data_IF_091233397004
#
_entry.id   IF_091233397004
#
_cell.length_a   1.000
_cell.length_b   1.000
_cell.length_c   1.000
_cell.angle_alpha   90.00
_cell.angle_beta   90.00
_cell.angle_gamma   90.00
#
_symmetry.space_group_name_H-M   'P 1'
#
loop_
_entity.id
_entity.type
_entity.pdbx_description
1 polymer ?
#
# COMPACT_ATOMS: atom_id res chain seq x y z
N UNK A 1 2.92 -26.32 14.82
CA UNK A 1 3.00 -25.53 13.80
C UNK A 1 2.31 -24.51 13.66
N UNK A 2 2.99 -22.99 13.05
CA UNK A 2 2.77 -21.74 13.13
C UNK A 2 1.45 -21.51 11.97
N UNK A 3 0.40 -20.98 12.56
CA UNK A 3 -0.71 -20.96 12.11
C UNK A 3 -0.58 -19.66 10.45
N UNK A 4 -0.69 -20.13 9.56
CA UNK A 4 -0.36 -19.19 8.26
C UNK A 4 -1.92 -18.02 8.94
N UNK A 5 -1.62 -17.27 8.76
CA UNK A 5 -3.02 -15.89 8.70
C UNK A 5 -2.41 -15.01 7.50
N UNK A 6 -3.69 -14.70 6.71
CA UNK A 6 -4.04 -13.59 5.49
C UNK A 6 -2.85 -12.49 6.06
N UNK A 7 -2.25 -11.83 5.66
CA UNK A 7 -1.50 -10.51 5.11
C UNK A 7 -1.89 -9.41 4.23
N UNK A 8 -1.77 -8.25 4.93
CA UNK A 8 -2.19 -6.99 3.60
C UNK A 8 -1.51 -6.34 4.03
N UNK A 9 -0.74 -5.52 2.93
CA UNK A 9 -0.26 -3.81 3.09
C UNK A 9 -0.30 -3.64 1.82
N UNK A 10 -0.35 -2.20 1.96
CA UNK A 10 -0.60 -1.13 0.22
C UNK A 10 0.79 -0.84 0.04
N UNK A 11 0.92 -1.03 -1.24
CA UNK A 11 2.26 -0.24 -1.57
C UNK A 11 1.68 0.57 -2.99
N UNK A 12 3.04 0.96 -3.74
CA UNK A 12 3.07 1.61 -4.77
C UNK A 12 3.91 0.45 -5.57
N UNK A 13 3.60 0.17 -6.95
CA UNK A 13 3.75 -0.87 -7.94
C UNK A 13 4.92 -0.10 -9.03
N UNK A 14 5.85 0.06 -9.61
CA UNK A 14 6.32 0.15 -10.44
C UNK A 14 7.34 -1.03 -11.45
N UNK A 15 6.71 -1.31 -12.36
CA UNK A 15 7.32 -2.36 -13.66
C UNK A 15 8.79 -1.59 -14.41
N UNK A 16 10.06 -2.19 -14.09
CA UNK A 16 11.12 -1.98 -14.75
C UNK A 16 10.84 -1.11 -16.32
N UNK A 17 9.96 -1.74 -17.07
CA UNK A 17 9.57 -1.90 -18.59
C UNK A 17 8.67 -0.65 -18.46
N UNK A 18 8.07 -0.01 -17.93
CA UNK A 18 7.51 1.04 -17.71
C UNK A 18 7.38 1.65 -16.38
N UNK A 19 8.83 2.86 -16.33
CA UNK A 19 8.87 3.65 -15.18
C UNK A 19 8.06 5.08 -15.00
N UNK A 20 6.85 5.17 -15.71
CA UNK A 20 6.59 6.46 -15.72
C UNK A 20 5.28 6.25 -15.25
N UNK A 21 4.79 4.90 -15.20
CA UNK A 21 3.47 4.06 -14.58
C UNK A 21 3.68 3.80 -13.07
N UNK A 22 2.90 4.11 -12.46
CA UNK A 22 2.74 3.62 -10.87
C UNK A 22 1.14 3.14 -10.60
N UNK A 23 1.47 1.56 -10.05
CA UNK A 23 -0.12 1.32 -9.90
C UNK A 23 -0.12 1.35 -8.28
N UNK A 24 -0.84 1.50 -7.68
CA UNK A 24 -1.56 1.60 -6.36
C UNK A 24 -2.12 0.32 -5.81
N UNK A 25 -1.53 -0.74 -5.39
CA UNK A 25 -2.90 -1.81 -4.78
C UNK A 25 -2.14 -2.33 -3.53
N UNK A 26 -2.99 -3.42 -3.25
CA UNK A 26 -2.74 -4.11 -1.93
C UNK A 26 -2.28 -5.24 -2.30
N UNK A 27 -0.82 -6.06 -1.70
CA UNK A 27 -0.39 -6.82 -1.66
C UNK A 27 -1.13 -7.98 -0.63
N UNK A 28 -1.68 -9.26 -0.83
CA UNK A 28 -2.29 -9.78 -0.48
C UNK A 28 -1.51 -11.37 0.06
N UNK A 29 -1.21 -12.18 0.81
CA UNK A 29 -0.95 -13.05 0.95
C UNK A 29 -0.78 -13.64 2.15
N UNK A 30 -1.10 -15.35 2.53
CA UNK A 30 -0.49 -15.89 3.23
C UNK A 30 0.90 -16.30 4.05
N UNK A 31 0.99 -15.66 5.20
CA UNK A 31 2.00 -15.75 6.05
C UNK A 31 1.96 -16.01 7.45
N UNK A 32 2.91 -16.65 8.22
CA UNK A 32 2.87 -16.96 9.47
C UNK A 32 3.46 -15.78 10.54
N UNK A 33 4.45 -14.74 10.25
CA UNK A 33 4.58 -13.49 10.75
C UNK A 33 4.70 -12.58 9.43
N UNK A 34 4.91 -11.35 10.02
CA UNK A 34 5.44 -10.27 9.24
C UNK A 34 6.86 -10.67 8.75
N UNK A 35 8.06 -11.33 8.98
CA UNK A 35 9.10 -12.03 8.19
C UNK A 35 8.96 -12.64 7.15
N UNK A 36 8.42 -13.75 7.05
CA UNK A 36 7.67 -14.69 6.48
C UNK A 36 7.06 -13.99 4.88
N UNK A 37 5.61 -12.92 5.33
CA UNK A 37 5.42 -12.01 4.36
C UNK A 37 6.25 -11.16 3.54
N UNK A 38 6.77 -10.53 4.47
CA UNK A 38 8.54 -9.79 3.59
C UNK A 38 9.33 -10.49 2.75
N UNK A 39 9.89 -12.13 2.89
CA UNK A 39 10.60 -12.69 2.19
C UNK A 39 9.58 -13.14 0.86
N UNK A 40 8.26 -12.94 0.81
CA UNK A 40 7.35 -13.00 -0.15
C UNK A 40 7.47 -12.18 -1.03
N UNK A 41 7.16 -11.33 -0.33
CA UNK A 41 7.53 -9.48 -1.13
C UNK A 41 8.58 -9.30 -2.08
N UNK A 42 9.48 -9.79 -1.40
CA UNK A 42 11.19 -9.68 -1.91
C UNK A 42 10.80 -10.97 -3.29
N UNK A 43 10.71 -12.20 -3.01
CA UNK A 43 10.36 -13.06 -4.45
C UNK A 43 9.21 -12.51 -5.49
N UNK A 44 8.19 -11.78 -5.01
CA UNK A 44 7.57 -11.10 -5.80
C UNK A 44 8.20 -10.14 -6.60
N UNK A 45 9.26 -9.22 -6.11
CA UNK A 45 9.37 -7.89 -6.69
C UNK A 45 10.72 -8.63 -7.90
N UNK A 46 11.48 -9.46 -7.27
CA UNK A 46 12.25 -10.40 -8.45
C UNK A 46 11.54 -11.03 -9.65
N UNK A 47 10.72 -11.88 -8.93
CA UNK A 47 9.87 -12.60 -10.30
C UNK A 47 9.25 -11.53 -11.35
N UNK A 48 8.54 -10.72 -10.86
CA UNK A 48 7.81 -9.73 -11.53
C UNK A 48 8.72 -8.34 -12.04
N UNK A 49 9.86 -8.59 -11.97
CA UNK A 49 10.49 -7.33 -12.27
C UNK A 49 10.15 -6.13 -12.03
N UNK A 50 9.80 -6.03 -10.46
CA UNK A 50 8.93 -4.32 -10.04
C UNK A 50 9.61 -3.96 -8.91
N UNK A 51 9.00 -2.78 -8.83
CA UNK A 51 9.93 -2.23 -7.62
C UNK A 51 8.38 -1.93 -6.94
N UNK A 52 8.81 -2.36 -5.61
CA UNK A 52 7.27 -2.18 -4.19
C UNK A 52 7.97 -1.11 -3.57
N UNK A 53 7.05 0.10 -3.19
CA UNK A 53 7.60 0.83 -1.74
C UNK A 53 5.92 1.06 -1.01
N UNK A 54 6.14 0.28 0.09
CA UNK A 54 4.98 0.66 0.94
C UNK A 54 4.82 1.60 1.06
N UNK A 55 3.32 1.80 0.72
CA UNK A 55 2.75 3.12 1.53
C UNK A 55 1.71 3.20 2.98
N UNK A 56 1.81 2.02 3.30
CA UNK A 56 1.16 1.61 4.84
C UNK A 56 1.84 -0.63 5.09
N UNK A 57 2.47 -0.20 6.26
CA UNK A 57 3.32 -0.86 6.48
C UNK A 57 1.92 -2.46 6.76
N UNK A 58 2.35 -3.57 5.74
CA UNK A 58 1.75 -4.72 6.45
C UNK A 58 1.13 -5.64 7.58
N UNK A 59 0.23 -5.59 7.88
CA UNK A 59 -0.47 -6.27 8.99
C UNK A 59 -1.45 -7.45 8.52
N UNK A 60 -1.61 -8.08 9.30
CA UNK A 60 -2.43 -9.01 9.57
C UNK A 60 -4.12 -8.94 9.64
N UNK A 61 -4.88 -9.51 8.37
CA UNK A 61 -5.77 -9.10 7.64
C UNK A 61 -7.27 -8.33 8.82
N UNK A 62 -7.18 -9.02 9.71
CA UNK A 62 -7.95 -8.98 10.91
C UNK A 62 -7.38 -7.43 10.90
N UNK A 63 -6.65 -7.06 11.55
CA UNK A 63 -5.91 -5.64 12.28
C UNK A 63 -6.45 -4.83 10.81
N UNK A 64 -6.12 -5.30 10.03
CA UNK A 64 -5.82 -4.12 8.89
C UNK A 64 -7.51 -3.53 8.47
N UNK A 65 -8.55 -4.56 8.76
CA UNK A 65 -9.51 -3.88 8.28
C UNK A 65 -10.40 -3.30 9.52
N UNK A 66 -9.96 -3.61 11.08
CA UNK A 66 -9.88 -2.72 11.94
C UNK A 66 -9.62 -1.55 11.74
N UNK A 67 -8.70 -1.13 11.39
CA UNK A 67 -7.75 0.35 10.94
C UNK A 67 -8.18 1.11 9.69
N UNK A 68 -8.66 0.15 8.96
CA UNK A 68 -8.93 1.15 7.44
C UNK A 68 -10.82 0.59 6.91
N UNK A 69 -11.13 -0.45 7.58
CA UNK A 69 -12.26 -0.72 7.07
C UNK A 69 -12.09 -1.59 6.07
N UNK A 70 -13.59 -2.62 6.54
CA UNK A 70 -13.58 -3.81 5.73
C UNK A 70 -13.61 -3.79 3.98
N UNK A 71 -12.88 -4.46 3.49
CA UNK A 71 -12.12 -4.27 1.89
C UNK A 71 -12.83 -5.38 1.30
N UNK A 72 -14.29 -5.86 0.79
CA UNK A 72 -14.69 -6.99 0.33
C UNK A 72 -14.18 -7.56 -0.64
N UNK A 73 -13.24 -6.95 -1.70
CA UNK A 73 -12.84 -7.60 -2.84
C UNK A 73 -10.96 -7.50 -2.22
N UNK A 74 -10.61 -6.73 -1.51
CA UNK A 74 -9.72 -8.14 -0.78
C UNK A 74 -10.36 -9.25 -0.06
N UNK A 75 -11.06 -9.75 0.61
CA UNK A 75 -11.87 -10.80 1.48
C UNK A 75 -11.65 -11.58 0.33
N UNK A 76 -12.86 -10.98 -1.06
CA UNK A 76 -12.63 -12.29 -1.66
C UNK A 76 -11.37 -12.88 -2.84
N UNK A 77 -10.70 -11.78 -2.98
CA UNK A 77 -9.44 -12.24 -3.38
C UNK A 77 -8.97 -12.92 -2.91
N UNK A 78 -8.42 -13.16 -1.58
CA UNK A 78 -7.52 -13.96 -0.56
C UNK A 78 -8.40 -15.35 -0.48
N UNK A 79 -9.69 -15.35 -0.71
CA UNK A 79 -9.95 -16.53 -1.04
C UNK A 79 -10.30 -17.50 -1.99
N UNK A 80 -9.52 -17.71 -2.83
CA UNK A 80 -9.05 -17.77 -4.18
C UNK A 80 -7.79 -17.87 -4.12
N UNK A 81 -6.68 -17.38 -2.77
CA UNK A 81 -5.34 -17.22 -2.86
C UNK A 81 -4.75 -18.64 -2.56
N UNK A 82 -3.57 -19.24 -3.21
CA UNK A 82 -2.76 -20.20 -3.09
C UNK A 82 -2.14 -19.47 -1.38
N UNK A 83 -1.92 -20.86 -0.50
CA UNK A 83 -1.17 -20.46 1.04
C UNK A 83 0.01 -20.13 0.47
N UNK A 84 0.81 -20.29 -0.92
CA UNK A 84 2.11 -19.73 -1.01
C UNK A 84 2.18 -18.77 -2.02
N UNK A 85 0.98 -18.00 -2.77
CA UNK A 85 1.33 -17.06 -3.52
C UNK A 85 1.19 -15.74 -2.71
N UNK A 86 1.84 -14.35 -3.27
CA UNK A 86 1.12 -13.51 -3.10
C UNK A 86 0.45 -12.75 -4.29
N UNK A 87 -0.25 -11.79 -4.09
CA UNK A 87 -1.20 -11.53 -4.97
C UNK A 87 -1.13 -9.58 -5.28
N UNK A 88 -0.59 -9.09 -6.08
CA UNK A 88 -1.24 -7.53 -6.08
C UNK A 88 -2.67 -7.26 -7.19
N UNK A 89 -3.12 -6.68 -5.92
CA UNK A 89 -4.40 -6.39 -6.52
C UNK A 89 -4.75 -4.63 -6.79
N UNK A 90 -4.52 -3.80 -7.82
CA UNK A 90 -4.50 -3.34 -8.30
C UNK A 90 -5.87 -2.42 -7.63
N UNK A 91 -5.79 -0.97 -7.36
CA UNK A 91 -6.36 -0.36 -7.35
C UNK A 91 -6.64 0.84 -7.77
N UNK A 92 -5.68 1.50 -8.48
CA UNK A 92 -5.45 2.81 -8.83
C UNK A 92 -4.08 2.88 -10.36
N UNK A 93 -4.39 3.24 -11.45
CA UNK A 93 -3.48 3.64 -12.12
C UNK A 93 -3.06 4.82 -11.80
N UNK A 94 -1.68 5.77 -11.46
CA UNK A 94 -1.11 6.99 -12.18
C UNK A 94 0.20 7.26 -13.18
N UNK A 95 0.01 7.27 -13.90
CA UNK A 95 1.44 7.86 -15.63
C UNK A 95 1.69 9.20 -14.43
N UNK A 96 3.21 9.45 -14.61
CA UNK A 96 3.62 10.46 -14.68
C UNK A 96 3.59 11.13 -15.92
N UNK A 97 2.64 12.17 -16.21
CA UNK A 97 2.93 13.16 -17.39
C UNK A 97 4.49 13.78 -17.14
N UNK A 98 4.94 13.66 -18.46
CA UNK A 98 6.36 14.48 -18.28
C UNK A 98 6.00 15.94 -18.08
N UNK A 99 5.98 16.54 -16.51
CA UNK A 99 6.03 17.97 -16.35
C UNK A 99 6.94 18.54 -17.10
N UNK A 100 6.91 18.88 -18.11
CA UNK A 100 7.05 20.41 -18.84
C UNK A 100 7.19 21.25 -17.62
N UNK A 101 7.73 21.77 -16.90
CA UNK A 101 7.67 23.04 -15.93
C UNK A 101 7.30 24.46 -16.52
N UNK A 102 5.86 24.13 -17.17
CA UNK A 102 5.01 25.74 -17.15
C UNK A 102 4.63 26.02 -16.04
N UNK A 103 5.53 26.83 -15.25
CA UNK A 103 4.92 28.11 -14.57
C UNK A 103 3.68 28.19 -14.95
N UNK A 104 2.77 27.79 -14.04
CA UNK A 104 0.93 28.74 -14.68
C UNK A 104 0.70 28.20 -12.91
N UNK A 105 0.67 29.55 -12.24
CA UNK A 105 -0.10 30.03 -11.39
C UNK A 105 -1.61 30.51 -11.78
N UNK A 106 -2.19 29.30 -11.60
CA UNK A 106 -3.92 29.52 -11.38
C UNK A 106 -4.59 28.92 -10.04
N UNK A 107 -4.36 29.76 -8.97
CA UNK A 107 -5.42 29.81 -7.90
C UNK A 107 -6.82 29.37 -8.60
N UNK A 108 -7.25 28.19 -8.76
CA UNK A 108 -8.85 28.29 -7.91
C UNK A 108 -9.10 27.30 -7.01
N UNK A 109 -9.78 28.21 -5.87
CA UNK A 109 -10.00 27.39 -4.54
C UNK A 109 -11.68 26.46 -5.45
N UNK A 110 -11.14 25.18 -4.61
CA UNK A 110 -12.49 24.32 -4.87
C UNK A 110 -12.49 23.83 -3.57
N UNK A 111 -13.33 24.24 -2.72
CA UNK A 111 -13.64 23.49 -0.86
C UNK A 111 -14.34 22.17 -1.30
N UNK A 112 -13.81 21.37 -1.67
CA UNK A 112 -14.80 19.65 -1.42
C UNK A 112 -13.55 18.63 -1.23
N UNK A 113 -12.40 18.79 -0.37
CA UNK A 113 -11.73 17.70 0.33
C UNK A 113 -11.21 17.57 1.27
N UNK A 114 -11.83 17.60 2.55
CA UNK A 114 -11.07 18.11 3.89
C UNK A 114 -11.52 17.21 4.56
N UNK A 115 -11.61 16.33 4.20
CA UNK A 115 -12.18 14.75 5.65
C UNK A 115 -10.79 14.04 4.90
N UNK A 116 -10.35 13.38 5.81
CA UNK A 116 -8.80 12.58 6.20
C UNK A 116 -7.44 13.19 5.93
N UNK A 117 -7.11 14.28 6.91
CA UNK A 117 -5.65 15.03 7.34
C UNK A 117 -5.55 15.20 8.34
N UNK A 118 -6.56 14.64 9.39
CA UNK A 118 -6.24 15.06 10.93
C UNK A 118 -6.07 14.09 12.06
N UNK A 119 -4.85 13.02 11.60
CA UNK A 119 -4.96 11.87 12.22
C UNK A 119 -2.85 11.83 12.59
N UNK A 120 -2.09 12.26 12.37
CA UNK A 120 -0.79 12.09 12.00
C UNK A 120 -0.04 13.47 12.56
N UNK A 121 -0.37 14.06 13.56
CA UNK A 121 0.43 15.16 14.08
C UNK A 121 -0.33 15.70 15.63
N UNK A 122 0.02 14.62 16.38
CA UNK A 122 0.46 14.67 18.11
C UNK A 122 0.91 13.60 18.78
N UNK A 123 2.39 13.61 17.98
CA UNK A 123 3.59 12.72 18.91
C UNK A 123 4.85 13.57 18.56
N UNK A 124 5.14 15.12 18.81
CA UNK A 124 6.07 15.28 19.08
C UNK A 124 6.41 16.81 19.80
N UNK A 125 5.49 16.71 21.10
CA UNK A 125 6.19 17.38 22.04
C UNK A 125 6.10 16.62 23.75
N UNK A 126 7.30 16.11 23.87
CA UNK A 126 7.60 16.27 25.35
C UNK A 126 8.92 16.04 25.88
N UNK A 127 9.33 16.91 24.93
CA UNK A 127 10.92 17.14 25.43
C UNK A 127 10.78 18.62 26.28
N UNK A 128 10.30 19.41 26.83
CA UNK A 128 11.88 21.04 27.67
C UNK A 128 10.99 21.48 28.77
N UNK A 129 10.87 20.82 30.22
CA UNK A 129 10.71 21.89 31.30
C UNK A 129 11.05 21.35 32.65
N UNK A 130 11.58 21.84 33.60
CA UNK A 130 12.52 23.47 33.71
C UNK A 130 13.91 23.44 33.44
#
# INVERSE_FOLDING_TARGET
MSEQQLWVGYYQQTYANHPNIYYFGHLIGFAENRDAFQQKIEAYKIQHQCKLISQLAPLPATIWFQRHGYQANIWSAAQQLNKEELRFYCFRKKHTAKRHPTYSKKVSHSRHCRQFLTCILTDRRTYLKP
#
